data_IF_998850285993
#
_entry.id   IF_998850285993
#
_cell.length_a   1.000
_cell.length_b   1.000
_cell.length_c   1.000
_cell.angle_alpha   90.00
_cell.angle_beta   90.00
_cell.angle_gamma   90.00
#
_symmetry.space_group_name_H-M   'P 1'
#
loop_
_entity.id
_entity.type
_entity.pdbx_description
1 polymer ?
#
# COMPACT_ATOMS: atom_id res chain seq x y z
N UNK A 1 5.05 31.29 -55.86
CA UNK A 1 4.58 32.54 -54.52
C UNK A 1 4.84 31.78 -53.44
N UNK A 2 6.23 31.93 -52.48
CA UNK A 2 6.63 33.17 -51.61
C UNK A 2 5.57 33.53 -50.91
N UNK A 3 5.31 33.72 -49.35
CA UNK A 3 6.38 33.64 -49.02
C UNK A 3 5.54 33.96 -46.98
N UNK A 4 6.27 33.39 -45.84
CA UNK A 4 7.44 33.22 -45.59
C UNK A 4 7.71 32.04 -44.15
N UNK A 5 8.90 32.29 -43.51
CA UNK A 5 9.16 31.57 -42.55
C UNK A 5 9.28 32.80 -41.63
N UNK A 6 8.97 32.76 -40.15
CA UNK A 6 9.64 33.29 -38.52
C UNK A 6 10.01 32.49 -38.09
N UNK A 7 11.86 32.09 -37.96
CA UNK A 7 12.07 31.25 -36.96
C UNK A 7 12.74 32.28 -36.14
N UNK A 8 12.94 32.08 -34.25
CA UNK A 8 13.22 32.99 -33.81
C UNK A 8 14.65 32.58 -32.76
N UNK A 9 15.36 32.54 -32.93
CA UNK A 9 17.13 31.91 -32.24
C UNK A 9 17.18 33.07 -31.77
N UNK A 10 17.36 33.18 -31.07
CA UNK A 10 18.46 33.91 -29.77
C UNK A 10 19.55 33.06 -29.33
N UNK A 11 20.76 33.77 -29.20
CA UNK A 11 21.96 32.08 -28.99
C UNK A 11 22.67 32.98 -28.19
N UNK A 12 23.78 31.93 -28.22
CA UNK A 12 24.65 32.13 -26.72
C UNK A 12 25.64 33.31 -26.41
N UNK A 13 26.59 33.50 -25.39
CA UNK A 13 27.78 33.88 -25.37
C UNK A 13 28.48 34.34 -23.91
N UNK A 14 29.23 33.72 -23.22
CA UNK A 14 30.16 33.21 -22.81
C UNK A 14 31.52 33.36 -21.89
N UNK A 15 32.00 32.82 -21.06
CA UNK A 15 33.41 32.90 -20.34
C UNK A 15 33.11 33.93 -19.04
N UNK A 16 34.27 33.68 -18.73
CA UNK A 16 35.36 32.65 -17.51
C UNK A 16 35.71 32.95 -16.20
N UNK A 17 36.29 31.85 -15.81
CA UNK A 17 37.74 32.37 -15.17
C UNK A 17 37.78 32.80 -13.48
N UNK A 18 37.87 32.41 -12.21
CA UNK A 18 39.57 32.09 -11.39
C UNK A 18 39.71 33.23 -10.87
N UNK A 19 40.65 32.80 -9.58
CA UNK A 19 40.99 33.46 -8.42
C UNK A 19 40.47 34.16 -7.50
N UNK A 20 40.37 33.45 -6.38
CA UNK A 20 41.17 33.72 -5.03
C UNK A 20 41.72 34.70 -3.95
N UNK A 21 40.96 34.30 -2.53
CA UNK A 21 41.90 34.77 -1.82
C UNK A 21 41.70 34.33 -0.51
N UNK A 22 42.95 33.96 0.31
CA UNK A 22 43.00 33.10 1.42
C UNK A 22 42.57 33.68 3.28
N UNK A 23 43.19 32.78 3.66
CA UNK A 23 43.08 33.17 5.48
C UNK A 23 41.60 33.21 6.41
N UNK A 24 41.45 32.57 7.46
CA UNK A 24 42.42 31.49 8.33
C UNK A 24 41.81 30.99 9.31
N UNK A 25 41.32 29.70 9.22
CA UNK A 25 42.19 28.81 10.49
C UNK A 25 41.89 28.78 11.44
N UNK A 26 41.59 26.78 12.21
CA UNK A 26 41.47 26.20 13.02
C UNK A 26 41.48 24.89 12.96
N UNK A 27 42.16 24.03 12.86
CA UNK A 27 42.08 22.87 12.92
C UNK A 27 42.91 21.80 14.04
N UNK A 28 42.03 21.33 14.81
CA UNK A 28 42.10 20.53 16.04
C UNK A 28 42.10 18.90 15.43
N UNK A 29 43.13 18.00 14.88
CA UNK A 29 44.54 17.70 15.09
C UNK A 29 45.16 16.83 16.12
N UNK A 30 44.89 15.85 15.35
CA UNK A 30 45.88 14.43 16.29
C UNK A 30 46.67 13.02 15.14
N UNK A 31 47.98 13.38 14.99
CA UNK A 31 48.55 12.55 14.45
C UNK A 31 48.87 11.16 15.20
N UNK A 32 48.88 10.28 13.71
CA UNK A 32 49.07 8.93 14.49
C UNK A 32 50.19 8.48 13.41
N UNK A 33 51.83 7.94 14.14
CA UNK A 33 52.78 7.32 13.20
C UNK A 33 52.60 6.07 12.69
N UNK A 34 52.85 5.58 11.82
CA UNK A 34 53.29 4.01 11.60
C UNK A 34 54.50 4.26 11.22
N UNK A 35 55.30 3.71 12.10
CA UNK A 35 56.64 2.83 12.28
C UNK A 35 56.94 1.69 12.27
N UNK A 36 56.42 0.05 11.90
CA UNK A 36 57.46 -0.77 11.84
C UNK A 36 56.76 -1.97 12.28
N UNK A 37 56.60 -3.09 11.48
CA UNK A 37 57.02 -4.45 11.73
C UNK A 37 56.92 -5.65 13.14
N UNK A 38 56.75 -6.52 12.89
CA UNK A 38 56.92 -8.07 11.81
C UNK A 38 56.50 -9.11 12.10
N UNK A 39 55.24 -9.92 11.99
CA UNK A 39 54.88 -11.31 11.81
C UNK A 39 54.73 -12.00 13.04
N UNK A 40 53.92 -13.05 13.49
CA UNK A 40 53.31 -14.17 12.68
C UNK A 40 52.28 -14.23 13.28
N UNK A 41 51.34 -15.23 12.65
CA UNK A 41 50.05 -15.93 13.18
C UNK A 41 50.50 -17.08 13.95
N UNK A 42 49.78 -17.32 15.12
CA UNK A 42 49.54 -18.32 16.46
C UNK A 42 48.10 -18.07 16.89
N UNK A 43 47.78 -19.13 16.80
CA UNK A 43 45.75 -19.06 17.67
C UNK A 43 46.37 -19.04 18.94
N UNK A 44 45.35 -18.03 19.55
CA UNK A 44 45.23 -18.31 21.03
C UNK A 44 43.59 -17.88 21.42
N UNK A 45 42.96 -18.35 22.09
CA UNK A 45 42.27 -19.05 22.55
C UNK A 45 41.57 -17.67 23.57
N UNK A 46 40.99 -16.35 23.89
CA UNK A 46 40.67 -15.65 25.31
C UNK A 46 39.27 -15.29 25.34
N UNK A 47 38.56 -16.17 26.73
CA UNK A 47 37.55 -15.99 26.51
C UNK A 47 37.75 -14.83 27.70
N UNK A 48 36.50 -13.48 27.42
CA UNK A 48 36.91 -12.01 27.73
C UNK A 48 36.05 -12.20 28.80
N UNK A 49 35.84 -11.95 30.00
CA UNK A 49 34.95 -11.86 31.58
C UNK A 49 34.17 -10.71 31.69
N UNK A 50 33.04 -10.31 30.78
CA UNK A 50 32.33 -9.49 31.46
C UNK A 50 32.61 -7.98 31.52
N UNK A 51 32.43 -7.50 30.65
CA UNK A 51 31.82 -5.51 30.58
C UNK A 51 30.52 -5.70 30.16
N UNK A 52 29.70 -5.69 31.18
CA UNK A 52 28.13 -5.52 31.62
C UNK A 52 27.82 -4.04 31.00
N UNK A 53 28.04 -4.23 29.80
CA UNK A 53 27.39 -3.11 28.87
C UNK A 53 26.03 -3.81 28.58
N UNK A 54 24.45 -3.31 29.17
CA UNK A 54 23.38 -4.13 29.43
C UNK A 54 22.87 -4.27 27.46
N UNK A 55 22.49 -5.45 27.61
CA UNK A 55 22.54 -6.13 26.79
C UNK A 55 20.74 -5.57 26.28
N UNK A 56 20.49 -4.26 25.81
CA UNK A 56 19.80 -3.59 24.70
C UNK A 56 18.71 -4.79 24.05
N UNK A 57 17.88 -5.70 24.54
CA UNK A 57 17.25 -5.88 23.98
C UNK A 57 16.50 -5.30 22.73
N UNK A 58 17.32 -5.81 21.43
CA UNK A 58 16.78 -4.93 20.38
C UNK A 58 15.33 -5.51 20.64
N UNK A 59 14.14 -4.26 20.78
CA UNK A 59 12.80 -5.21 20.93
C UNK A 59 12.36 -5.44 19.51
N UNK A 60 12.20 -6.38 19.28
CA UNK A 60 11.83 -7.14 18.25
C UNK A 60 10.32 -7.05 18.06
N UNK A 61 10.14 -5.83 17.66
CA UNK A 61 8.62 -5.42 17.72
C UNK A 61 8.10 -6.04 16.10
N UNK A 62 7.12 -6.68 16.11
CA UNK A 62 6.56 -7.24 14.78
C UNK A 62 6.12 -6.12 14.13
N UNK A 63 6.52 -6.18 12.64
CA UNK A 63 6.18 -5.24 11.97
C UNK A 63 4.46 -5.28 12.04
N UNK A 64 3.84 -3.55 11.84
CA UNK A 64 2.74 -3.81 11.83
C UNK A 64 1.83 -4.77 11.00
N UNK A 65 0.72 -4.96 11.27
CA UNK A 65 0.06 -6.06 10.30
C UNK A 65 -1.60 -6.33 10.58
N UNK A 66 -2.26 -6.06 9.72
CA UNK A 66 -3.59 -6.12 10.15
C UNK A 66 -4.21 -7.37 9.04
N UNK A 67 -5.43 -7.94 9.65
CA UNK A 67 -5.83 -9.23 8.71
C UNK A 67 -7.52 -8.50 8.73
N UNK A 68 -7.82 -8.66 7.60
CA UNK A 68 -9.05 -8.27 7.16
C UNK A 68 -9.86 -9.52 7.07
N UNK A 69 -10.69 -10.10 8.09
CA UNK A 69 -11.30 -11.43 7.62
C UNK A 69 -12.82 -11.77 7.41
N UNK A 70 -13.28 -12.61 6.36
CA UNK A 70 -14.15 -12.96 5.58
C UNK A 70 -14.95 -14.29 6.07
N UNK A 71 -15.89 -13.86 7.45
CA UNK A 71 -16.21 -15.22 8.06
C UNK A 71 -17.86 -15.17 6.49
N UNK A 72 -18.05 -16.52 6.29
CA UNK A 72 -19.46 -17.11 5.06
C UNK A 72 -20.66 -16.99 5.90
N UNK A 73 -20.50 -17.16 7.27
CA UNK A 73 -21.69 -16.44 7.83
C UNK A 73 -22.46 -15.76 7.67
N UNK A 74 -21.73 -14.45 7.89
CA UNK A 74 -22.04 -13.14 7.95
C UNK A 74 -21.18 -11.95 6.34
N UNK A 75 -20.14 -12.40 5.39
CA UNK A 75 -19.99 -11.85 4.27
C UNK A 75 -20.44 -12.83 3.12
N UNK A 76 -21.90 -13.17 3.03
CA UNK A 76 -22.72 -13.30 1.61
C UNK A 76 -21.84 -14.59 1.33
N UNK A 77 -21.40 -15.52 1.86
CA UNK A 77 -20.56 -17.05 1.49
C UNK A 77 -18.75 -16.52 1.14
N UNK A 78 -18.56 -15.37 1.34
CA UNK A 78 -17.06 -15.09 1.32
C UNK A 78 -16.56 -15.86 2.39
N UNK A 79 -15.27 -15.99 2.31
CA UNK A 79 -14.81 -16.74 3.18
C UNK A 79 -13.16 -16.82 2.94
N UNK A 80 -12.36 -16.36 3.85
CA UNK A 80 -10.91 -16.17 3.92
C UNK A 80 -10.56 -14.90 4.10
N UNK A 81 -9.30 -14.83 4.16
CA UNK A 81 -8.34 -13.47 4.88
C UNK A 81 -7.92 -12.79 3.66
N UNK A 82 -7.69 -11.28 3.76
CA UNK A 82 -6.72 -10.36 3.19
C UNK A 82 -5.69 -9.91 4.68
N UNK A 83 -4.63 -10.29 3.96
CA UNK A 83 -3.66 -9.87 5.34
C UNK A 83 -2.67 -8.72 4.10
N UNK A 84 -2.45 -7.97 5.57
CA UNK A 84 -1.28 -6.71 5.15
C UNK A 84 -0.20 -6.96 6.11
N UNK A 85 0.91 -6.39 5.43
CA UNK A 85 2.41 -6.80 6.15
C UNK A 85 2.37 -5.33 5.86
N UNK A 86 3.01 -4.10 7.05
CA UNK A 86 4.19 -3.11 6.50
C UNK A 86 5.68 -3.29 6.50
N UNK A 87 6.11 -2.77 5.98
CA UNK A 87 7.76 -2.94 5.64
C UNK A 87 8.35 -2.24 7.12
N UNK A 88 7.53 -1.64 7.99
CA UNK A 88 7.89 -0.45 8.61
C UNK A 88 6.83 0.11 9.41
N UNK A 89 7.17 0.66 10.83
CA UNK A 89 5.81 1.32 11.64
C UNK A 89 5.72 2.87 10.91
N UNK A 90 6.21 3.53 10.05
CA UNK A 90 6.05 4.56 9.39
C UNK A 90 6.10 4.33 7.83
N UNK A 91 5.94 3.16 7.06
CA UNK A 91 6.18 2.66 5.58
C UNK A 91 4.32 2.85 5.32
N UNK A 92 4.50 3.69 3.74
CA UNK A 92 3.35 2.88 2.80
C UNK A 92 3.56 1.95 2.06
N UNK A 93 5.22 1.74 2.02
CA UNK A 93 5.04 0.22 1.46
C UNK A 93 4.79 -1.01 2.32
N UNK A 94 3.59 -1.70 1.81
CA UNK A 94 2.69 -2.86 2.95
C UNK A 94 2.44 -4.40 1.43
N UNK A 95 3.14 -4.86 1.68
CA UNK A 95 2.66 -6.75 0.60
C UNK A 95 1.22 -7.03 1.80
N UNK A 96 0.42 -7.47 0.86
CA UNK A 96 -0.84 -7.80 0.99
C UNK A 96 -0.80 -8.89 0.24
N UNK A 97 -1.46 -9.78 1.42
CA UNK A 97 -2.00 -11.14 0.41
C UNK A 97 -3.29 -11.63 0.49
N UNK A 98 -4.16 -12.34 -0.26
CA UNK A 98 -5.31 -12.68 -0.49
C UNK A 98 -5.26 -13.81 -0.53
N UNK A 99 -6.18 -14.81 0.40
CA UNK A 99 -6.70 -15.92 0.28
C UNK A 99 -8.08 -16.03 0.34
N UNK A 100 -8.97 -15.92 -0.36
CA UNK A 100 -10.47 -15.85 -0.61
C UNK A 100 -10.85 -17.27 -1.15
N UNK A 101 -12.34 -17.73 -1.14
CA UNK A 101 -13.25 -18.49 -1.38
C UNK A 101 -14.76 -18.05 -1.78
N UNK A 102 -15.15 -17.84 -2.44
CA UNK A 102 -16.43 -17.80 -2.99
C UNK A 102 -17.65 -19.00 -3.41
N UNK A 103 -17.23 -20.29 -2.81
CA UNK A 103 -17.92 -20.89 -3.59
C UNK A 103 -19.13 -21.28 -2.71
N UNK A 104 -19.11 -20.84 -1.34
CA UNK A 104 -20.59 -20.56 -1.15
C UNK A 104 -21.43 -19.20 -1.82
N UNK A 105 -20.79 -18.23 -2.55
CA UNK A 105 -21.62 -17.42 -2.50
C UNK A 105 -22.86 -17.33 -3.87
N UNK A 106 -23.54 -17.22 -3.17
CA UNK A 106 -25.43 -17.24 -4.23
C UNK A 106 -25.69 -16.21 -4.65
N UNK A 107 -24.80 -16.83 -7.04
CA UNK A 107 -25.35 -15.39 -7.67
C UNK A 107 -26.97 -14.97 -7.53
N UNK A 108 -27.89 -15.68 -7.10
CA UNK A 108 -29.30 -15.35 -7.03
C UNK A 108 -29.42 -14.45 -5.88
N UNK A 109 -28.97 -14.81 -4.65
CA UNK A 109 -28.70 -13.33 -3.81
C UNK A 109 -28.53 -12.03 -4.14
N UNK A 110 -26.92 -12.50 -4.84
CA UNK A 110 -26.57 -11.08 -5.96
C UNK A 110 -27.71 -10.55 -6.89
N UNK A 111 -28.02 -11.33 -7.33
CA UNK A 111 -29.15 -10.68 -8.29
C UNK A 111 -30.37 -10.31 -7.48
N UNK A 112 -30.43 -10.86 -6.58
CA UNK A 112 -31.60 -10.18 -5.43
C UNK A 112 -31.70 -8.73 -4.87
N UNK A 113 -30.14 -8.35 -4.51
CA UNK A 113 -30.08 -7.75 -4.49
C UNK A 113 -29.35 -6.30 -5.18
N UNK A 114 -28.98 -6.63 -6.34
CA UNK A 114 -28.91 -5.71 -7.49
C UNK A 114 -29.27 -6.51 -9.35
N UNK A 115 -30.56 -6.10 -9.05
CA UNK A 115 -31.04 -6.65 -10.21
C UNK A 115 -30.71 -6.39 -12.08
N UNK A 116 -29.34 -5.65 -11.74
CA UNK A 116 -28.86 -5.56 -12.54
C UNK A 116 -27.53 -7.14 -13.06
N UNK A 117 -27.18 -7.69 -11.33
CA UNK A 117 -26.31 -8.66 -11.94
C UNK A 117 -26.99 -9.89 -12.52
N UNK A 118 -27.00 -10.35 -13.52
CA UNK A 118 -28.10 -11.37 -14.10
C UNK A 118 -26.53 -12.80 -14.22
N UNK A 119 -25.61 -12.18 -14.59
CA UNK A 119 -24.19 -12.81 -15.25
C UNK A 119 -23.69 -13.76 -13.50
N UNK A 120 -23.26 -14.52 -14.20
CA UNK A 120 -22.39 -15.40 -13.37
C UNK A 120 -21.05 -14.21 -12.70
N UNK A 121 -20.66 -14.08 -11.32
CA UNK A 121 -19.88 -13.21 -10.89
C UNK A 121 -18.40 -13.63 -11.00
N UNK A 122 -17.59 -13.64 -11.73
CA UNK A 122 -15.95 -14.08 -11.96
C UNK A 122 -14.94 -13.13 -11.48
N UNK A 123 -15.17 -11.88 -11.22
CA UNK A 123 -14.39 -10.80 -11.15
C UNK A 123 -15.19 -9.93 -9.94
N UNK A 124 -13.87 -9.59 -8.65
CA UNK A 124 -14.56 -8.38 -7.85
C UNK A 124 -13.75 -7.53 -7.76
N UNK A 125 -14.30 -6.23 -7.44
CA UNK A 125 -13.22 -5.20 -6.71
C UNK A 125 -13.14 -5.08 -5.57
N UNK A 126 -12.19 -4.62 -5.29
CA UNK A 126 -11.39 -4.62 -3.75
C UNK A 126 -11.24 -2.80 -2.99
N UNK A 127 -11.69 -2.50 -1.83
CA UNK A 127 -11.08 -1.08 -1.93
C UNK A 127 -11.13 -1.16 -0.03
N UNK A 128 -10.52 0.33 0.15
CA UNK A 128 -10.84 0.39 1.73
C UNK A 128 -11.63 1.37 1.80
N UNK A 129 -12.56 1.06 3.09
CA UNK A 129 -13.59 2.09 3.35
C UNK A 129 -13.65 2.68 4.36
N UNK A 130 -13.91 4.06 4.77
CA UNK A 130 -13.81 4.95 6.10
C UNK A 130 -14.53 4.78 6.78
N UNK A 131 -15.62 4.02 7.68
CA UNK A 131 -16.68 3.71 8.21
C UNK A 131 -17.19 2.36 8.54
N UNK A 132 -16.86 1.80 10.01
CA UNK A 132 -17.46 0.70 10.60
C UNK A 132 -18.20 0.77 11.39
N UNK A 133 -19.60 0.69 11.61
CA UNK A 133 -21.02 1.14 12.52
C UNK A 133 -20.65 0.11 13.35
N UNK A 134 -20.32 -1.33 12.96
CA UNK A 134 -21.06 -2.85 13.27
C UNK A 134 -19.98 -3.57 14.18
N UNK A 135 -20.65 -4.38 15.66
CA UNK A 135 -19.78 -4.77 16.37
C UNK A 135 -19.28 -6.36 15.69
N UNK A 136 -19.69 -6.83 14.61
CA UNK A 136 -18.95 -7.63 14.16
C UNK A 136 -18.38 -7.58 13.29
N UNK A 137 -16.93 -8.59 12.63
CA UNK A 137 -15.79 -8.49 11.86
C UNK A 137 -16.41 -8.33 10.76
N UNK A 138 -17.34 -9.12 10.17
CA UNK A 138 -17.74 -8.79 8.75
C UNK A 138 -19.03 -9.23 8.80
N UNK A 139 -19.83 -8.19 7.49
CA UNK A 139 -20.65 -8.23 7.20
C UNK A 139 -21.35 -7.95 5.28
N UNK A 140 -22.54 -8.40 4.97
CA UNK A 140 -22.96 -8.24 3.97
C UNK A 140 -23.90 -7.65 3.32
N UNK A 141 -23.93 -7.34 1.67
CA UNK A 141 -25.08 -6.56 1.39
C UNK A 141 -25.25 -5.04 1.62
N UNK A 142 -26.54 -4.97 2.35
CA UNK A 142 -27.08 -3.62 2.99
C UNK A 142 -26.15 -3.31 3.83
N UNK A 143 -25.46 -3.74 4.79
CA UNK A 143 -24.78 -3.34 5.81
C UNK A 143 -23.17 -3.10 5.45
N UNK A 144 -22.99 -3.59 4.26
CA UNK A 144 -21.53 -3.16 3.08
C UNK A 144 -21.87 -1.77 2.65
N UNK A 145 -23.23 -0.99 2.57
CA UNK A 145 -23.43 -0.06 1.68
C UNK A 145 -22.82 0.88 1.89
N UNK A 146 -22.97 2.51 0.84
CA UNK A 146 -22.95 3.85 0.84
C UNK A 146 -23.06 4.34 2.30
N UNK A 147 -24.12 4.14 2.58
CA UNK A 147 -24.41 4.82 3.64
C UNK A 147 -23.77 4.82 5.03
N UNK A 148 -23.36 3.46 4.90
CA UNK A 148 -23.20 2.85 6.20
C UNK A 148 -21.62 2.87 6.74
N UNK A 149 -20.76 2.06 4.91
CA UNK A 149 -19.24 1.95 5.12
C UNK A 149 -18.59 3.44 4.70
N UNK A 150 -19.57 4.00 3.86
CA UNK A 150 -18.93 5.27 3.27
C UNK A 150 -18.02 5.11 1.75
N UNK A 151 -17.39 6.43 2.39
CA UNK A 151 -16.20 6.03 0.72
C UNK A 151 -14.76 5.67 1.02
N UNK A 152 -14.14 5.67 -0.58
CA UNK A 152 -13.27 5.18 -0.04
C UNK A 152 -12.18 5.91 0.29
N UNK A 153 -11.07 5.72 0.90
CA UNK A 153 -10.26 6.05 1.94
C UNK A 153 -9.10 6.93 0.77
N UNK A 154 -9.06 8.26 1.02
CA UNK A 154 -8.10 9.13 0.16
C UNK A 154 -7.67 10.41 0.66
N UNK A 155 -6.92 10.41 1.61
CA UNK A 155 -6.02 11.24 2.42
C UNK A 155 -4.83 12.07 1.57
N UNK A 156 -4.48 12.05 0.68
CA UNK A 156 -3.82 12.82 -0.33
C UNK A 156 -4.60 13.22 -1.20
N UNK A 157 -6.03 13.09 -1.43
CA UNK A 157 -7.11 13.60 -2.54
C UNK A 157 -6.47 13.59 -3.83
N UNK A 158 -6.07 11.97 -4.66
CA UNK A 158 -6.19 11.68 -5.81
C UNK A 158 -7.74 11.50 -6.30
N UNK A 159 -8.48 11.65 -5.97
CA UNK A 159 -10.04 12.54 -6.10
C UNK A 159 -10.86 11.59 -7.29
N UNK A 160 -10.54 10.20 -6.72
CA UNK A 160 -11.29 9.42 -7.75
C UNK A 160 -13.19 9.69 -7.73
N UNK A 161 -13.88 8.91 -8.39
CA UNK A 161 -15.36 9.18 -8.53
C UNK A 161 -16.17 8.59 -6.91
N UNK A 162 -15.19 7.98 -5.99
CA UNK A 162 -15.61 7.24 -4.78
C UNK A 162 -14.41 7.89 -3.53
N UNK A 163 -13.78 8.56 -4.06
CA UNK A 163 -13.10 9.85 -3.09
C UNK A 163 -13.99 9.78 -1.46
N UNK A 164 -13.42 9.46 -0.42
CA UNK A 164 -14.30 10.13 1.03
C UNK A 164 -14.25 11.83 0.43
N UNK A 165 -13.43 12.64 -0.40
CA UNK A 165 -13.81 13.90 -0.77
C UNK A 165 -14.27 14.41 -1.53
N UNK A 166 -14.86 13.40 -2.57
CA UNK A 166 -15.14 13.65 -4.00
C UNK A 166 -15.93 14.74 -4.02
N UNK A 167 -17.30 15.30 -2.85
CA UNK A 167 -18.08 16.44 -2.85
C UNK A 167 -17.30 17.73 -2.95
N UNK A 168 -16.02 17.87 -2.38
CA UNK A 168 -14.89 19.24 -2.04
C UNK A 168 -14.68 19.55 -3.68
N UNK A 169 -14.61 20.84 -3.47
CA UNK A 169 -13.89 21.88 -4.68
C UNK A 169 -13.12 21.32 -5.11
N UNK A 170 -11.99 21.05 -4.60
CA UNK A 170 -10.79 20.48 -4.68
C UNK A 170 -10.95 19.09 -5.97
N UNK A 171 -11.98 18.13 -5.39
CA UNK A 171 -11.77 16.47 -6.11
C UNK A 171 -13.00 17.00 -7.39
N UNK A 172 -13.83 17.85 -7.13
CA UNK A 172 -14.95 18.47 -8.29
C UNK A 172 -14.12 18.47 -9.13
N UNK A 173 -12.77 18.70 -9.57
CA UNK A 173 -11.92 19.79 -10.36
C UNK A 173 -10.95 18.58 -10.52
N UNK A 174 -10.34 17.25 -9.99
CA UNK A 174 -9.53 16.04 -9.84
C UNK A 174 -9.81 15.40 -10.95
N UNK A 175 -11.76 14.73 -10.43
CA UNK A 175 -11.79 13.71 -10.22
C UNK A 175 -12.27 13.08 -12.17
N UNK A 176 -12.03 14.34 -13.32
CA UNK A 176 -12.58 13.66 -14.47
C UNK A 176 -11.31 13.60 -14.94
N UNK A 177 -9.88 13.64 -14.00
CA UNK A 177 -8.68 13.29 -14.54
C UNK A 177 -8.08 12.02 -13.82
N UNK A 178 -9.00 11.66 -12.78
CA UNK A 178 -8.54 10.66 -12.54
C UNK A 178 -8.25 9.29 -13.10
N UNK A 179 -7.54 8.58 -13.68
CA UNK A 179 -7.21 7.22 -14.02
C UNK A 179 -6.11 6.26 -13.83
N UNK A 180 -6.52 5.97 -12.31
CA UNK A 180 -6.12 5.21 -11.20
C UNK A 180 -6.53 3.65 -12.03
N UNK A 181 -5.13 3.35 -12.76
CA UNK A 181 -5.22 1.98 -13.08
C UNK A 181 -3.40 1.30 -13.00
N UNK A 182 -3.31 -0.03 -13.49
CA UNK A 182 -1.84 -0.49 -12.79
C UNK A 182 -0.77 -0.16 -13.18
N UNK A 183 -0.87 0.23 -14.77
CA UNK A 183 0.04 0.56 -15.85
C UNK A 183 0.31 1.80 -14.91
N UNK A 184 -0.77 2.95 -14.34
CA UNK A 184 -0.22 4.60 -14.38
C UNK A 184 0.52 4.68 -12.46
N UNK A 185 -0.39 3.24 -12.14
CA UNK A 185 -0.08 3.35 -10.74
C UNK A 185 1.33 2.84 -10.45
N UNK A 186 1.86 1.74 -11.19
CA UNK A 186 3.48 1.75 -11.74
C UNK A 186 4.27 2.68 -12.03
N UNK A 187 4.07 3.62 -12.48
CA UNK A 187 4.75 4.98 -12.76
C UNK A 187 4.53 6.09 -12.15
N UNK A 188 3.18 6.02 -10.91
CA UNK A 188 3.32 7.41 -10.27
C UNK A 188 2.30 6.62 -8.93
N UNK A 189 2.45 6.38 -8.23
CA UNK A 189 1.47 5.83 -7.00
C UNK A 189 0.22 6.82 -6.50
N UNK A 190 0.80 7.75 -6.74
CA UNK A 190 -0.20 8.79 -6.29
C UNK A 190 -1.20 9.45 -7.20
N UNK A 191 -0.95 8.56 -8.12
CA UNK A 191 -2.28 8.74 -9.11
C UNK A 191 -3.97 8.29 -8.73
N UNK A 192 -3.52 6.96 -7.84
CA UNK A 192 -4.87 6.58 -7.22
C UNK A 192 -4.91 7.03 -6.12
N UNK A 193 -6.28 6.68 -5.86
CA UNK A 193 -6.65 7.16 -4.25
C UNK A 193 -5.74 5.81 -3.32
N UNK A 194 -5.66 6.28 -2.08
CA UNK A 194 -4.79 4.98 -1.19
C UNK A 194 -5.49 3.74 -0.79
N UNK A 195 -7.25 4.03 -0.72
CA UNK A 195 -8.12 2.82 -0.62
C UNK A 195 -8.46 2.01 -2.02
N UNK A 196 -8.10 2.70 -3.07
CA UNK A 196 -8.61 2.28 -4.88
C UNK A 196 -7.32 1.18 -4.84
N UNK A 197 -7.29 -0.18 -4.38
CA UNK A 197 -6.77 -1.24 -4.35
C UNK A 197 -7.14 -2.22 -5.80
N UNK A 198 -8.14 -2.43 -6.06
CA UNK A 198 -8.29 -2.60 -7.47
C UNK A 198 -8.28 -1.77 -8.47
N UNK A 199 -7.91 -0.32 -8.14
CA UNK A 199 -7.33 0.54 -9.19
C UNK A 199 -6.16 0.18 -9.36
N UNK A 200 -5.18 -0.54 -8.48
CA UNK A 200 -3.89 0.11 -8.06
C UNK A 200 -3.11 -1.09 -8.79
N UNK A 201 -4.00 -2.76 -8.39
CA UNK A 201 -3.34 -3.71 -8.97
C UNK A 201 -4.78 -4.26 -10.06
N UNK A 202 -5.57 -4.43 -10.68
CA UNK A 202 -6.60 -4.95 -10.98
C UNK A 202 -8.02 -5.61 -10.07
N UNK A 203 -9.12 -5.83 -11.07
CA UNK A 203 -10.05 -6.55 -10.06
C UNK A 203 -9.61 -8.19 -10.05
N UNK A 204 -10.12 -8.97 -8.54
CA UNK A 204 -9.82 -10.72 -8.43
C UNK A 204 -10.15 -10.70 -9.57
N UNK A 205 -9.44 -12.17 -9.71
CA UNK A 205 -10.28 -12.77 -10.76
C UNK A 205 -10.58 -14.07 -10.00
N UNK A 206 -11.84 -14.95 -9.90
CA UNK A 206 -12.07 -16.26 -9.25
C UNK A 206 -11.21 -17.46 -10.33
N UNK A 207 -10.74 -17.71 -9.38
CA UNK A 207 -9.76 -19.34 -10.52
C UNK A 207 -11.09 -20.57 -10.96
N UNK A 208 -11.34 -21.65 -11.33
CA UNK A 208 -11.85 -22.39 -11.98
C UNK A 208 -12.59 -23.15 -10.75
N UNK A 209 -12.15 -23.12 -9.11
CA UNK A 209 -12.16 -23.59 -8.21
C UNK A 209 -12.87 -22.63 -7.43
N UNK A 210 -13.47 -21.23 -7.71
CA UNK A 210 -14.24 -19.96 -7.44
C UNK A 210 -13.06 -19.41 -6.01
N UNK A 211 -11.97 -19.27 -6.21
CA UNK A 211 -10.92 -18.99 -5.41
C UNK A 211 -10.19 -17.75 -5.56
N UNK A 212 -9.61 -17.31 -4.89
CA UNK A 212 -8.53 -16.04 -5.11
C UNK A 212 -7.30 -16.49 -4.32
N UNK A 213 -6.02 -16.62 -4.61
CA UNK A 213 -4.87 -16.95 -3.81
C UNK A 213 -3.60 -16.16 -4.40
N UNK A 214 -3.89 -14.27 -4.20
CA UNK A 214 -2.81 -13.83 -4.58
C UNK A 214 -2.08 -12.58 -3.87
N UNK A 215 -1.06 -12.05 -4.36
CA UNK A 215 0.02 -11.51 -3.34
C UNK A 215 0.37 -10.23 -4.32
N UNK A 216 0.20 -9.10 -3.07
CA UNK A 216 0.62 -7.87 -4.15
C UNK A 216 1.61 -6.71 -3.50
N UNK A 217 2.12 -5.85 -4.03
CA UNK A 217 3.43 -5.03 -3.54
C UNK A 217 2.25 -3.53 -3.71
N UNK A 218 2.30 -2.99 -2.40
CA UNK A 218 1.40 -1.57 -2.51
C UNK A 218 2.55 -0.45 -1.95
N UNK A 219 2.90 0.19 -2.65
CA UNK A 219 3.78 1.90 -2.55
C UNK A 219 3.80 2.52 -2.01
N UNK A 220 2.40 2.78 -2.05
CA UNK A 220 1.44 3.79 -1.46
C UNK A 220 0.28 3.61 -0.85
N UNK A 221 0.29 2.51 0.03
CA UNK A 221 -1.25 1.86 1.24
C UNK A 221 -1.00 3.01 2.13
N UNK A 222 -2.16 2.94 2.85
CA UNK A 222 -2.21 4.21 4.23
C UNK A 222 -1.36 3.50 4.98
N UNK A 223 -0.84 4.44 5.80
CA UNK A 223 0.62 3.99 6.96
C UNK A 223 -0.24 3.61 7.96
N UNK A 224 0.63 2.78 8.71
CA UNK A 224 -0.10 1.94 10.03
C UNK A 224 -0.78 3.34 11.00
N UNK A 225 -0.38 4.74 10.97
CA UNK A 225 -0.61 5.56 11.99
C UNK A 225 -1.97 6.27 11.22
N UNK A 226 -2.39 5.79 9.95
CA UNK A 226 -3.47 6.00 9.49
C UNK A 226 -4.97 5.09 9.62
N UNK A 227 -4.61 4.14 9.99
CA UNK A 227 -5.11 3.16 10.19
C UNK A 227 -6.26 3.34 11.47
N UNK A 228 -7.14 3.22 11.47
CA UNK A 228 -8.60 3.48 12.38
C UNK A 228 -9.59 2.18 12.89
N UNK A 229 -10.15 1.70 13.47
CA UNK A 229 -11.44 0.89 14.12
C UNK A 229 -12.32 1.24 12.87
N UNK A 230 -12.37 1.53 11.97
CA UNK A 230 -13.27 2.38 11.36
C UNK A 230 -13.21 1.80 9.94
N UNK A 231 -12.36 1.36 9.84
CA UNK A 231 -11.28 0.91 8.30
C UNK A 231 -12.11 -0.21 7.78
N UNK A 232 -12.46 -0.89 7.12
CA UNK A 232 -12.65 -1.84 6.49
C UNK A 232 -12.39 -1.94 5.08
N UNK A 233 -12.14 -3.76 4.21
CA UNK A 233 -12.19 -3.89 3.08
C UNK A 233 -13.58 -4.31 2.75
N UNK A 234 -13.88 -3.59 1.42
CA UNK A 234 -15.17 -4.01 0.79
C UNK A 234 -14.92 -5.04 -0.83
N UNK A 235 -15.59 -5.74 -1.02
CA UNK A 235 -15.69 -6.92 -1.81
C UNK A 235 -17.13 -6.34 -2.58
N UNK A 236 -16.78 -5.79 -3.81
CA UNK A 236 -17.67 -5.54 -5.24
C UNK A 236 -17.73 -6.50 -5.93
N UNK A 237 -19.02 -7.23 -6.21
CA UNK A 237 -19.24 -8.13 -7.64
C UNK A 237 -19.60 -7.67 -8.85
N UNK A 238 -18.50 -7.95 -9.68
CA UNK A 238 -18.06 -6.81 -11.04
C UNK A 238 -19.21 -7.75 -11.67
N UNK A 239 -20.73 -7.10 -12.20
CA UNK A 239 -21.71 -7.26 -12.98
C UNK A 239 -22.29 -6.18 -14.59
N UNK A 240 -20.75 -6.10 -15.14
CA UNK A 240 -20.85 -5.66 -16.22
C UNK A 240 -20.47 -4.02 -16.32
N UNK A 241 -21.46 -3.18 -15.99
CA UNK A 241 -21.37 -2.01 -15.30
C UNK A 241 -21.54 -1.76 -14.25
N UNK A 242 -22.56 -2.48 -13.11
CA UNK A 242 -22.71 -2.33 -11.66
C UNK A 242 -21.58 -3.39 -10.75
N UNK A 243 -21.44 -2.46 -10.23
CA UNK A 243 -20.48 -3.33 -9.07
C UNK A 243 -20.69 -2.98 -7.39
N UNK A 244 -22.71 -3.86 -6.82
CA UNK A 244 -22.82 -4.08 -5.81
C UNK A 244 -21.83 -4.53 -4.95
N UNK A 245 -21.64 -3.63 -3.54
CA UNK A 245 -21.06 -4.18 -2.14
C UNK A 245 -21.73 -5.35 -1.89
N UNK A 246 -20.71 -6.51 -2.27
CA UNK A 246 -21.68 -7.61 -1.21
C UNK A 246 -20.80 -8.01 0.10
N UNK A 247 -20.02 -7.78 -0.12
CA UNK A 247 -19.01 -8.45 1.43
C UNK A 247 -18.34 -7.56 1.74
N UNK A 248 -18.19 -7.12 2.96
CA UNK A 248 -16.70 -6.38 3.84
C UNK A 248 -16.70 -6.80 5.19
N UNK A 249 -15.35 -6.49 5.56
CA UNK A 249 -14.90 -6.77 7.20
C UNK A 249 -13.57 -5.64 7.13
N UNK A 250 -13.71 -5.83 8.61
CA UNK A 250 -12.81 -4.27 9.59
C UNK A 250 -11.39 -5.31 9.61
N UNK A 251 -10.66 -4.00 9.67
CA UNK A 251 -9.00 -4.08 9.59
C UNK A 251 -8.76 -4.61 11.05
N UNK A 252 -8.20 -6.07 11.84
CA UNK A 252 -7.81 -6.35 12.66
C UNK A 252 -6.25 -6.07 13.08
N UNK A 253 -5.72 -5.37 13.93
CA UNK A 253 -4.55 -5.62 13.98
C UNK A 253 -3.85 -7.13 14.37
N UNK A 254 -2.75 -7.58 13.80
CA UNK A 254 -2.22 -8.74 14.05
C UNK A 254 -0.78 -8.72 13.93
N UNK A 255 -0.01 -9.87 14.50
CA UNK A 255 1.26 -9.88 14.64
C UNK A 255 1.82 -10.52 13.12
N UNK A 256 2.65 -9.45 12.63
CA UNK A 256 3.53 -9.28 11.50
C UNK A 256 4.50 -9.90 11.90
N UNK A 257 5.29 -10.40 10.74
CA UNK A 257 6.93 -10.47 10.54
C UNK A 257 7.60 -9.42 11.36
N UNK A 258 8.91 -10.59 12.16
CA UNK A 258 9.63 -9.93 12.69
C UNK A 258 10.65 -9.48 12.06
N UNK A 259 10.99 -8.43 12.18
CA UNK A 259 12.67 -7.32 11.50
C UNK A 259 13.52 -8.03 10.88
N UNK A 260 13.84 -9.51 11.43
CA UNK A 260 15.14 -10.53 10.86
C UNK A 260 14.90 -11.56 9.66
N UNK A 261 14.30 -10.86 8.20
CA UNK A 261 14.95 -12.06 7.81
C UNK A 261 15.90 -11.92 6.29
N UNK A 262 16.01 -10.52 6.15
CA UNK A 262 17.46 -10.30 5.13
C UNK A 262 18.73 -10.96 4.76
N UNK A 263 18.65 -12.08 4.75
CA UNK A 263 19.90 -13.08 4.85
C UNK A 263 19.94 -12.89 3.44
N UNK A 264 21.13 -11.95 2.86
CA UNK A 264 21.27 -12.12 1.79
C UNK A 264 22.50 -13.43 1.20
N UNK A 265 22.11 -14.08 0.56
CA UNK A 265 22.49 -14.82 0.21
C UNK A 265 23.54 -14.02 -1.06
N UNK A 266 25.25 -14.29 -0.78
CA UNK A 266 26.03 -14.08 -1.91
C UNK A 266 26.32 -15.09 -3.14
#
# INVERSE_FOLDING_TARGET
>A
MLSSKILTVFALATLAAADDYTTDDYDQGSTYTDEGSSYTDEGSSYTDEGTSYGSGSFDYSALPAYTYTFDPEYSAGVSGTINVQYGGPFSTFAVISADLDFGDVDQSEIMAFDGNCTEEVTEYKWHIHVKWPHDYDSESFEQCGLAITGNHYDPLKACGPNSEFVGTEECLLKKPEYNCNPDEYARDPLVCEKGDLAGKFGDFKLDDSKKVSEEYFDLNYPLPEENTPEWNMILHAVCGKVTPRIACAVGKQTSGWSSLSGSYYK
#
